data_IF_539351846101
#
_entry.id   IF_539351846101
#
_cell.length_a   1.000
_cell.length_b   1.000
_cell.length_c   1.000
_cell.angle_alpha   90.00
_cell.angle_beta   90.00
_cell.angle_gamma   90.00
#
_symmetry.space_group_name_H-M   'P 1'
#
loop_
_entity.id
_entity.type
_entity.pdbx_description
1 polymer ?
#
# COMPACT_ATOMS: atom_id res chain seq x y z
N UNK A 1 -38.80 -7.94 11.28
CA UNK A 1 -37.52 -8.58 12.20
C UNK A 1 -36.35 -8.76 11.62
N UNK A 2 -35.45 -7.65 11.70
CA UNK A 2 -34.69 -7.83 11.39
C UNK A 2 -33.45 -8.96 12.17
N UNK A 3 -32.99 -10.16 11.78
CA UNK A 3 -32.59 -11.58 12.28
C UNK A 3 -31.03 -10.69 13.49
N UNK A 4 -31.25 -11.07 14.29
CA UNK A 4 -30.03 -10.81 15.08
C UNK A 4 -28.94 -10.85 14.62
N UNK A 5 -28.10 -9.20 14.22
CA UNK A 5 -26.82 -9.21 13.56
C UNK A 5 -25.75 -10.32 14.22
N UNK A 6 -25.00 -11.34 13.98
CA UNK A 6 -24.30 -12.12 14.33
C UNK A 6 -23.37 -10.83 15.13
N UNK A 7 -22.53 -11.30 16.63
CA UNK A 7 -21.58 -10.56 16.49
C UNK A 7 -20.78 -10.69 16.00
N UNK A 8 -19.91 -9.37 15.83
CA UNK A 8 -18.56 -9.38 15.13
C UNK A 8 -17.51 -10.06 15.53
N UNK A 9 -16.63 -10.65 14.48
CA UNK A 9 -15.73 -11.64 15.31
C UNK A 9 -14.84 -10.85 16.03
N UNK A 10 -13.56 -11.48 16.50
CA UNK A 10 -12.86 -10.45 17.85
C UNK A 10 -11.29 -10.27 16.63
N UNK A 11 -12.11 -9.16 16.06
CA UNK A 11 -10.29 -9.05 15.28
C UNK A 11 -9.28 -8.25 15.99
N UNK A 12 -9.00 -8.34 17.07
CA UNK A 12 -7.84 -8.33 17.91
C UNK A 12 -7.13 -9.71 18.23
N UNK A 13 -7.75 -10.78 18.14
CA UNK A 13 -7.47 -11.95 17.94
C UNK A 13 -6.76 -12.40 16.59
N UNK A 14 -5.55 -13.52 16.58
CA UNK A 14 -4.65 -13.20 15.40
C UNK A 14 -5.25 -15.06 14.82
N UNK A 15 -6.08 -14.64 15.65
CA UNK A 15 -6.62 -16.44 14.62
C UNK A 15 -8.21 -15.96 13.53
N UNK A 16 -8.62 -14.65 14.39
CA UNK A 16 -9.46 -14.16 13.65
C UNK A 16 -9.16 -13.58 12.45
N UNK A 17 -7.85 -12.91 12.13
CA UNK A 17 -7.40 -12.01 11.32
C UNK A 17 -7.01 -13.67 9.93
N UNK A 18 -5.95 -14.16 10.82
CA UNK A 18 -5.47 -15.22 9.85
C UNK A 18 -6.27 -15.73 9.11
N UNK A 19 -7.74 -15.93 9.70
CA UNK A 19 -8.86 -16.70 9.15
C UNK A 19 -9.44 -15.69 7.95
N UNK A 20 -9.44 -14.66 8.05
CA UNK A 20 -9.68 -13.03 7.19
C UNK A 20 -8.87 -13.45 5.72
N UNK A 21 -7.64 -13.10 5.96
CA UNK A 21 -6.20 -13.46 5.27
C UNK A 21 -6.75 -14.90 4.21
N UNK A 22 -7.17 -15.85 5.09
CA UNK A 22 -7.25 -17.36 4.12
C UNK A 22 -8.50 -17.18 3.26
N UNK A 23 -9.68 -16.86 3.75
CA UNK A 23 -10.84 -16.33 3.49
C UNK A 23 -10.53 -15.39 1.96
N UNK A 24 -9.79 -14.38 1.85
CA UNK A 24 -9.04 -13.13 0.77
C UNK A 24 -8.26 -14.04 -0.30
N UNK A 25 -7.53 -15.04 0.11
CA UNK A 25 -6.64 -15.75 -0.60
C UNK A 25 -7.24 -16.61 -1.46
N UNK A 26 -8.36 -17.59 -0.63
CA UNK A 26 -9.34 -18.10 -1.81
C UNK A 26 -10.19 -17.54 -2.61
N UNK A 27 -10.24 -16.51 -2.15
CA UNK A 27 -10.94 -15.55 -3.47
C UNK A 27 -9.92 -15.33 -4.86
N UNK A 28 -8.70 -15.57 -4.86
CA UNK A 28 -8.00 -14.98 -5.98
C UNK A 28 -6.93 -16.40 -6.09
N UNK A 29 -6.74 -17.50 -5.59
CA UNK A 29 -6.54 -19.11 -5.59
C UNK A 29 -6.93 -20.12 -5.69
N UNK A 30 -7.01 -20.75 -6.63
CA UNK A 30 -6.12 -20.52 -8.06
C UNK A 30 -6.66 -19.88 -8.56
N UNK A 31 -7.44 -18.96 -9.10
CA UNK A 31 -8.08 -18.31 -10.23
C UNK A 31 -7.23 -17.30 -11.12
N UNK A 32 -6.96 -16.19 -10.12
CA UNK A 32 -5.70 -15.44 -10.46
C UNK A 32 -4.42 -15.76 -11.30
N UNK A 33 -3.94 -17.33 -11.07
CA UNK A 33 -2.83 -17.27 -11.85
C UNK A 33 -2.63 -17.29 -13.32
N UNK A 34 -1.97 -17.02 -14.31
CA UNK A 34 -1.89 -17.37 -15.44
C UNK A 34 -0.72 -18.48 -15.78
N UNK A 35 -1.30 -19.67 -16.24
CA UNK A 35 -0.46 -20.78 -16.99
C UNK A 35 0.49 -19.93 -17.93
N UNK A 36 0.01 -18.65 -18.65
CA UNK A 36 1.16 -18.82 -19.69
C UNK A 36 2.60 -17.95 -18.68
N UNK A 37 2.31 -17.12 -17.79
CA UNK A 37 2.90 -16.07 -17.31
C UNK A 37 2.00 -15.29 -16.28
N UNK A 38 2.48 -15.02 -15.16
CA UNK A 38 1.96 -13.76 -14.30
C UNK A 38 0.23 -14.49 -13.92
N UNK A 39 -0.10 -12.89 -13.78
CA UNK A 39 -1.34 -13.13 -12.83
C UNK A 39 -2.03 -12.43 -13.67
N UNK A 40 -3.91 -12.97 -14.01
CA UNK A 40 -4.99 -11.98 -14.00
C UNK A 40 -5.50 -10.73 -12.93
N UNK A 41 -5.62 -9.97 -13.29
CA UNK A 41 -5.50 -8.83 -12.61
C UNK A 41 -6.98 -7.78 -12.58
N UNK A 42 -8.01 -8.48 -12.88
CA UNK A 42 -9.07 -7.79 -13.91
C UNK A 42 -10.14 -9.02 -13.12
N UNK A 43 -10.26 -8.72 -11.73
CA UNK A 43 -11.78 -9.57 -11.45
C UNK A 43 -12.80 -9.14 -11.15
N UNK A 44 -14.20 -9.93 -11.39
CA UNK A 44 -15.48 -9.55 -10.45
C UNK A 44 -15.49 -9.68 -9.02
N UNK A 45 -16.77 -9.72 -9.16
CA UNK A 45 -17.16 -9.61 -7.30
C UNK A 45 -17.22 -11.28 -7.35
N UNK A 46 -17.74 -12.37 -8.34
CA UNK A 46 -17.52 -13.61 -8.14
C UNK A 46 -16.34 -14.54 -8.88
N UNK A 47 -14.93 -13.26 -8.71
CA UNK A 47 -14.30 -13.97 -8.70
C UNK A 47 -13.77 -14.65 -10.83
N UNK A 48 -14.41 -13.89 -11.37
CA UNK A 48 -14.45 -14.05 -12.77
C UNK A 48 -13.39 -12.91 -13.24
N UNK A 49 -12.63 -13.58 -13.87
CA UNK A 49 -11.64 -12.78 -14.89
C UNK A 49 -12.43 -12.34 -15.87
N UNK A 50 -12.09 -10.73 -16.06
CA UNK A 50 -12.65 -9.47 -17.07
C UNK A 50 -12.05 -9.43 -18.18
N UNK A 51 -10.62 -9.24 -17.62
CA UNK A 51 -9.97 -8.85 -18.56
C UNK A 51 -8.49 -9.61 -18.28
N UNK A 52 -8.48 -10.45 -19.32
CA UNK A 52 -7.24 -11.54 -19.64
C UNK A 52 -5.97 -10.47 -20.51
N UNK A 53 -5.88 -10.15 -20.98
CA UNK A 53 -5.25 -9.38 -22.22
C UNK A 53 -3.78 -8.26 -21.40
N UNK A 54 -4.87 -7.56 -20.17
CA UNK A 54 -4.02 -6.58 -19.89
C UNK A 54 -3.21 -6.52 -18.48
N UNK A 55 -2.56 -6.23 -18.39
CA UNK A 55 -1.47 -6.51 -17.10
C UNK A 55 -0.66 -4.89 -16.35
N UNK A 56 -0.75 -4.84 -15.54
CA UNK A 56 0.01 -3.74 -14.69
C UNK A 56 0.77 -4.24 -13.95
N UNK A 57 1.99 -3.24 -13.94
CA UNK A 57 2.93 -3.22 -12.86
C UNK A 57 2.72 -3.71 -11.43
N UNK A 58 2.52 -2.67 -11.09
CA UNK A 58 1.54 -2.35 -9.38
C UNK A 58 0.71 -4.13 -8.85
N UNK A 59 0.04 -4.77 -9.89
CA UNK A 59 -0.49 -6.33 -9.54
C UNK A 59 0.23 -7.13 -9.70
N UNK A 60 1.34 -7.25 -10.86
CA UNK A 60 2.13 -7.96 -10.72
C UNK A 60 3.08 -8.08 -9.59
N UNK A 61 3.48 -7.16 -9.43
CA UNK A 61 4.60 -6.82 -7.78
C UNK A 61 3.14 -7.39 -6.48
N UNK A 62 2.41 -6.64 -6.26
CA UNK A 62 1.62 -6.52 -4.99
C UNK A 62 0.78 -8.74 -4.92
N UNK A 63 0.91 -9.39 -6.25
CA UNK A 63 0.63 -10.82 -5.83
C UNK A 63 2.00 -11.78 -5.50
N UNK A 64 3.30 -10.65 -6.08
CA UNK A 64 4.29 -11.70 -5.53
C UNK A 64 3.96 -11.00 -3.81
N UNK A 65 3.78 -10.05 -3.40
CA UNK A 65 3.77 -10.20 -1.76
C UNK A 65 2.57 -11.01 -1.12
N UNK A 66 1.43 -11.06 -1.83
CA UNK A 66 0.45 -12.09 -1.15
C UNK A 66 0.95 -13.41 -1.06
N UNK A 67 1.05 -13.94 -2.58
CA UNK A 67 1.69 -15.08 -2.39
C UNK A 67 2.71 -15.61 -1.62
N UNK A 68 3.96 -14.66 -1.56
CA UNK A 68 5.46 -14.85 -0.79
C UNK A 68 4.58 -14.88 1.12
N UNK A 69 3.88 -13.54 1.62
CA UNK A 69 3.90 -13.10 2.96
C UNK A 69 2.69 -14.55 3.18
N UNK A 70 1.68 -14.57 2.31
CA UNK A 70 0.90 -16.33 2.76
C UNK A 70 1.87 -17.23 2.85
N UNK A 71 2.97 -17.35 1.77
CA UNK A 71 3.42 -18.57 1.92
C UNK A 71 4.48 -18.96 3.30
N UNK A 72 5.14 -17.95 3.57
CA UNK A 72 5.78 -17.35 4.95
C UNK A 72 4.79 -17.84 6.32
N UNK A 73 3.99 -17.22 6.33
CA UNK A 73 2.62 -17.18 7.35
C UNK A 73 2.06 -18.31 7.70
N UNK A 74 1.74 -19.30 6.45
CA UNK A 74 1.03 -20.43 6.40
C UNK A 74 1.62 -22.04 6.38
N UNK A 75 3.16 -21.76 5.85
CA UNK A 75 3.95 -22.79 5.76
C UNK A 75 3.68 -23.40 4.42
N UNK A 76 3.33 -22.89 3.29
CA UNK A 76 2.96 -23.16 2.11
C UNK A 76 3.78 -22.80 1.08
N UNK A 77 4.55 -24.20 0.35
CA UNK A 77 5.05 -24.43 -0.57
C UNK A 77 4.97 -24.00 -1.80
N UNK A 78 3.59 -24.43 -1.82
CA UNK A 78 2.75 -24.06 -3.49
C UNK A 78 2.36 -22.47 -3.64
N UNK A 79 2.38 -21.93 -2.39
CA UNK A 79 2.41 -20.24 -2.49
C UNK A 79 3.84 -19.74 -2.75
N UNK A 80 4.74 -20.22 -2.35
CA UNK A 80 6.05 -20.06 -2.17
C UNK A 80 6.27 -20.17 -4.05
N UNK A 81 5.88 -21.07 -4.80
CA UNK A 81 6.14 -21.08 -5.93
C UNK A 81 5.23 -20.42 -7.19
N UNK A 82 3.84 -20.39 -6.72
CA UNK A 82 3.55 -19.24 -7.37
C UNK A 82 3.76 -17.57 -7.28
N UNK A 83 4.41 -17.66 -5.73
CA UNK A 83 5.49 -16.18 -5.61
C UNK A 83 6.62 -16.07 -6.31
N UNK A 84 7.25 -17.02 -6.76
CA UNK A 84 8.16 -17.49 -8.01
C UNK A 84 7.76 -17.25 -9.40
N UNK A 85 6.43 -17.10 -9.41
CA UNK A 85 6.13 -17.46 -10.63
C UNK A 85 6.16 -15.68 -11.27
N UNK A 86 5.46 -15.01 -10.24
CA UNK A 86 5.13 -13.84 -10.21
C UNK A 86 6.53 -13.06 -10.32
N UNK A 87 7.52 -13.48 -9.75
CA UNK A 87 8.88 -12.69 -10.05
C UNK A 87 9.28 -13.31 -11.04
N UNK A 88 9.79 -13.88 -11.63
CA UNK A 88 9.43 -14.75 -13.40
C UNK A 88 8.94 -13.98 -14.13
N UNK A 89 7.78 -13.47 -13.78
CA UNK A 89 7.18 -12.74 -15.38
C UNK A 89 7.48 -11.41 -14.83
N UNK A 90 7.45 -10.80 -13.66
CA UNK A 90 8.04 -9.47 -13.29
C UNK A 90 9.55 -9.08 -14.44
N UNK A 91 10.57 -9.95 -13.89
CA UNK A 91 12.03 -10.36 -14.76
C UNK A 91 12.13 -10.64 -16.11
N UNK A 92 11.20 -11.36 -16.47
CA UNK A 92 10.71 -11.85 -18.30
C UNK A 92 10.29 -10.77 -18.71
N UNK A 93 9.00 -10.39 -18.38
CA UNK A 93 8.02 -9.46 -19.38
C UNK A 93 8.22 -8.37 -19.02
N UNK A 94 8.27 -7.74 -17.60
CA UNK A 94 7.76 -5.96 -17.13
C UNK A 94 9.49 -5.48 -17.54
N UNK A 95 10.59 -6.12 -16.95
CA UNK A 95 12.07 -5.69 -16.73
C UNK A 95 12.13 -5.27 -18.35
N UNK A 96 13.16 -4.15 -19.09
CA UNK A 96 13.69 -3.69 -19.75
C UNK A 96 15.06 -4.05 -19.95
N UNK A 97 15.61 -5.22 -20.15
CA UNK A 97 17.44 -5.43 -19.97
C UNK A 97 18.16 -4.32 -20.62
N UNK A 98 17.69 -3.17 -21.54
CA UNK A 98 19.00 -3.01 -21.94
C UNK A 98 18.78 -1.04 -21.02
N UNK A 99 17.42 -1.07 -20.58
CA UNK A 99 17.78 0.62 -19.12
C UNK A 99 17.29 -0.06 -18.08
N UNK A 100 17.15 -1.59 -17.41
CA UNK A 100 16.64 -1.90 -16.21
C UNK A 100 15.13 -1.37 -16.01
N UNK A 101 14.12 -0.74 -16.40
CA UNK A 101 13.09 -0.05 -16.41
C UNK A 101 12.13 -1.19 -16.18
N UNK A 102 11.14 -0.90 -16.23
CA UNK A 102 10.10 -1.95 -15.86
C UNK A 102 8.48 -0.94 -17.08
N UNK A 103 8.11 -2.01 -17.96
CA UNK A 103 7.07 -1.77 -18.37
C UNK A 103 6.01 -1.41 -17.14
N UNK A 104 5.02 -0.47 -17.42
CA UNK A 104 3.92 0.11 -16.51
C UNK A 104 2.87 -0.78 -16.85
N UNK A 105 2.27 -1.22 -18.30
CA UNK A 105 1.28 -1.82 -18.49
C UNK A 105 2.03 -2.74 -19.60
N UNK A 106 1.50 -3.74 -20.07
CA UNK A 106 1.87 -4.81 -20.65
C UNK A 106 0.14 -5.08 -21.55
N UNK A 107 -0.32 -5.21 -22.67
CA UNK A 107 -1.36 -5.58 -23.51
C UNK A 107 -1.12 -7.06 -24.60
N UNK A 108 -1.27 -7.95 -24.61
CA UNK A 108 -1.54 -9.25 -25.04
C UNK A 108 0.15 -9.78 -24.76
N UNK A 109 0.97 -9.65 -24.24
CA UNK A 109 2.47 -9.94 -23.55
C UNK A 109 3.13 -9.01 -24.74
N UNK A 110 2.74 -7.98 -24.61
CA UNK A 110 3.85 -6.63 -25.43
C UNK A 110 3.64 -5.15 -24.45
N UNK A 111 4.64 -4.62 -24.01
CA UNK A 111 4.63 -3.34 -23.38
C UNK A 111 4.00 -2.79 -23.89
N UNK A 112 2.58 -1.85 -23.65
CA UNK A 112 1.49 -1.26 -23.78
C UNK A 112 2.27 0.40 -23.25
N UNK A 113 2.58 0.54 -22.37
CA UNK A 113 3.05 1.86 -21.29
C UNK A 113 4.56 1.61 -21.18
N UNK A 114 5.37 2.52 -21.35
CA UNK A 114 7.32 2.31 -20.97
C UNK A 114 7.50 3.30 -20.51
N UNK A 115 6.44 4.43 -19.66
CA UNK A 115 7.16 5.52 -18.53
C UNK A 115 7.97 4.25 -17.24
N UNK A 116 8.48 5.09 -16.86
CA UNK A 116 9.44 4.66 -15.75
C UNK A 116 8.99 5.33 -14.60
N UNK A 117 7.87 4.22 -14.05
CA UNK A 117 7.35 5.22 -12.83
C UNK A 117 8.17 4.53 -11.31
N UNK A 118 8.54 5.68 -10.42
CA UNK A 118 9.32 5.82 -9.50
C UNK A 118 8.28 4.23 -8.27
N UNK A 119 7.18 4.97 -8.40
CA UNK A 119 6.01 4.25 -7.67
C UNK A 119 5.72 2.68 -7.90
N UNK A 120 6.37 2.31 -9.16
CA UNK A 120 5.81 1.11 -10.03
C UNK A 120 8.03 0.06 -9.26
N UNK A 121 8.48 0.74 -9.28
CA UNK A 121 10.05 0.70 -8.20
C UNK A 121 10.14 0.64 -7.65
N UNK A 122 8.96 1.03 -6.65
CA UNK A 122 9.05 1.05 -5.06
C UNK A 122 8.22 -0.29 -4.95
N UNK A 123 7.26 -1.15 -5.70
CA UNK A 123 6.48 -1.92 -5.54
C UNK A 123 7.30 -3.18 -6.07
N UNK A 124 8.92 -3.09 -7.23
CA UNK A 124 9.35 -4.02 -7.90
C UNK A 124 10.34 -4.23 -6.36
N UNK A 125 10.53 -3.61 -5.70
CA UNK A 125 11.83 -3.43 -4.61
C UNK A 125 11.20 -4.51 -3.39
N UNK A 126 9.58 -3.81 -3.11
CA UNK A 126 9.02 -4.54 -2.43
C UNK A 126 8.58 -6.33 -2.80
N UNK A 127 8.48 -6.38 -3.95
CA UNK A 127 8.38 -7.91 -4.40
C UNK A 127 9.44 -8.99 -4.39
N UNK A 128 10.86 -7.90 -4.74
CA UNK A 128 12.03 -9.03 -4.16
C UNK A 128 12.41 -9.19 -3.10
N UNK A 129 12.19 -8.06 -1.83
CA UNK A 129 11.77 -7.98 -0.63
C UNK A 129 11.34 -9.45 0.12
N UNK A 130 10.19 -9.48 -0.56
CA UNK A 130 9.10 -10.62 0.21
C UNK A 130 9.50 -11.48 -0.28
N UNK A 131 10.23 -11.97 -1.76
CA UNK A 131 10.81 -13.00 -2.24
C UNK A 131 11.78 -13.37 -1.43
N UNK A 132 13.05 -12.73 -1.15
CA UNK A 132 13.62 -13.20 0.15
C UNK A 132 13.37 -13.39 1.24
N UNK A 133 12.15 -13.06 1.58
CA UNK A 133 11.34 -13.43 2.69
C UNK A 133 10.74 -15.05 2.65
N UNK A 134 10.14 -14.97 1.56
CA UNK A 134 9.33 -16.34 1.42
C UNK A 134 11.01 -17.52 0.89
N UNK A 135 11.96 -17.15 0.97
CA UNK A 135 12.69 -18.38 0.79
C UNK A 135 13.71 -18.25 -0.56
N UNK A 136 13.01 -17.48 -1.23
CA UNK A 136 13.41 -17.31 -3.26
C UNK A 136 14.73 -16.56 -3.12
N UNK A 137 15.71 -16.64 -2.87
CA UNK A 137 17.29 -16.69 -2.62
C UNK A 137 17.67 -16.05 -3.55
N UNK A 138 17.63 -16.30 -5.01
CA UNK A 138 18.21 -15.54 -6.34
C UNK A 138 17.28 -13.73 -6.41
N UNK A 139 16.03 -13.59 -5.52
CA UNK A 139 15.91 -12.36 -5.33
C UNK A 139 16.34 -11.34 -4.64
N UNK A 140 17.59 -11.70 -3.92
CA UNK A 140 18.40 -10.66 -2.78
C UNK A 140 19.37 -9.87 -3.51
N UNK A 141 19.48 -10.45 -4.96
CA UNK A 141 20.71 -9.85 -5.86
C UNK A 141 20.21 -8.79 -6.51
N UNK A 142 18.68 -8.98 -6.82
CA UNK A 142 17.42 -8.11 -7.61
C UNK A 142 17.28 -6.87 -6.69
N UNK A 143 17.25 -6.89 -5.24
CA UNK A 143 17.42 -5.84 -4.31
C UNK A 143 18.31 -4.76 -4.48
N UNK A 144 19.50 -5.37 -4.87
CA UNK A 144 20.63 -4.78 -4.79
C UNK A 144 20.56 -4.36 -6.61
N UNK A 145 20.44 -4.76 -7.56
CA UNK A 145 19.59 -4.11 -9.20
C UNK A 145 18.80 -2.75 -8.98
N UNK A 146 17.79 -2.89 -8.25
CA UNK A 146 16.88 -1.95 -7.73
C UNK A 146 17.21 -1.16 -6.87
N UNK A 147 18.09 -1.11 -6.07
CA UNK A 147 18.81 -0.24 -5.37
C UNK A 147 19.67 0.77 -6.24
N UNK A 148 20.63 0.26 -7.04
CA UNK A 148 21.43 0.95 -8.24
C UNK A 148 20.64 1.59 -8.88
N UNK A 149 19.66 0.70 -9.62
CA UNK A 149 18.51 1.71 -10.44
C UNK A 149 17.89 3.09 -9.54
N UNK A 150 17.40 3.06 -8.71
CA UNK A 150 16.75 3.95 -7.77
C UNK A 150 17.71 5.09 -8.08
N UNK A 151 19.24 4.86 -7.11
CA UNK A 151 20.29 5.92 -7.04
C UNK A 151 20.74 6.68 -8.59
N UNK A 152 20.86 5.36 -9.37
CA UNK A 152 21.32 6.23 -10.75
C UNK A 152 20.03 6.46 -11.29
N UNK A 153 18.92 7.03 -11.24
CA UNK A 153 17.99 7.50 -11.98
C UNK A 153 16.99 8.47 -11.14
N UNK A 154 16.30 7.98 -9.82
CA UNK A 154 15.14 8.43 -9.56
C UNK A 154 15.69 9.16 -8.06
N UNK A 155 16.86 8.97 -7.53
CA UNK A 155 17.30 9.60 -6.06
C UNK A 155 17.66 11.17 -6.23
N UNK A 156 17.22 12.33 -5.90
CA UNK A 156 17.64 13.45 -5.83
C UNK A 156 18.74 13.99 -4.32
N UNK A 157 19.93 13.87 -3.99
CA UNK A 157 20.12 13.75 -3.22
C UNK A 157 20.14 15.35 -2.35
N UNK A 158 19.67 16.35 -3.16
CA UNK A 158 19.91 17.53 -2.50
C UNK A 158 18.48 17.66 -2.01
N UNK A 159 17.14 17.16 -2.52
CA UNK A 159 16.11 17.01 -1.50
C UNK A 159 15.78 15.93 -0.72
N UNK A 160 16.84 14.58 -0.62
CA UNK A 160 16.63 13.25 0.10
C UNK A 160 15.25 12.90 -0.36
N UNK A 161 14.68 13.08 -1.47
CA UNK A 161 13.58 12.29 -2.03
C UNK A 161 13.88 11.66 -3.41
N UNK A 162 12.84 10.83 -3.75
CA UNK A 162 12.96 10.22 -5.35
C UNK A 162 12.20 11.17 -5.72
N UNK A 163 12.34 11.78 -7.29
CA UNK A 163 11.60 12.21 -8.66
C UNK A 163 10.49 11.03 -8.78
N UNK A 164 9.62 11.30 -9.57
CA UNK A 164 8.56 11.09 -9.51
C UNK A 164 8.33 9.32 -11.21
N UNK A 165 8.51 10.47 -11.99
CA UNK A 165 8.38 9.80 -13.34
C UNK A 165 9.20 10.12 -14.49
N UNK A 166 9.41 9.10 -15.64
CA UNK A 166 10.24 9.29 -17.11
C UNK A 166 9.97 8.93 -18.11
N UNK A 167 10.31 9.32 -18.66
CA UNK A 167 9.67 7.94 -20.22
C UNK A 167 11.24 6.78 -20.32
N UNK A 168 10.77 6.38 -21.49
CA UNK A 168 11.62 5.47 -21.89
C UNK A 168 12.93 5.81 -21.67
N UNK A 169 13.51 6.85 -22.49
CA UNK A 169 14.65 7.09 -22.22
C UNK A 169 15.24 8.21 -21.23
N UNK A 170 14.78 8.05 -19.99
CA UNK A 170 15.26 8.75 -18.78
C UNK A 170 15.15 10.21 -18.87
N UNK A 171 14.31 10.86 -19.86
CA UNK A 171 13.47 12.21 -19.37
C UNK A 171 12.64 12.40 -18.69
N UNK A 172 12.90 13.36 -17.79
CA UNK A 172 12.09 13.01 -16.12
C UNK A 172 11.17 14.17 -16.40
N UNK A 173 9.79 14.40 -16.05
CA UNK A 173 8.79 15.19 -15.62
C UNK A 173 9.19 15.93 -14.39
N UNK A 174 8.35 17.46 -14.67
CA UNK A 174 8.22 18.57 -13.48
C UNK A 174 7.73 17.96 -12.34
N UNK A 175 7.11 16.92 -12.18
CA UNK A 175 6.22 16.21 -11.39
C UNK A 175 6.94 15.75 -9.93
N UNK A 176 6.51 16.04 -8.70
CA UNK A 176 6.85 15.79 -7.60
C UNK A 176 5.60 15.30 -6.97
N UNK A 177 5.60 13.46 -6.32
CA UNK A 177 5.21 13.27 -5.16
C UNK A 177 5.14 12.19 -4.22
N UNK A 178 4.27 12.88 -3.34
CA UNK A 178 4.54 11.80 -2.32
C UNK A 178 4.33 10.89 -1.92
N UNK A 179 3.27 9.82 -3.03
CA UNK A 179 3.04 8.25 -3.03
C UNK A 179 4.03 7.52 -3.26
N UNK A 180 5.08 7.83 -4.59
CA UNK A 180 5.79 7.10 -4.90
C UNK A 180 6.86 7.11 -3.74
N UNK A 181 7.43 8.29 -3.13
CA UNK A 181 8.02 8.20 -1.70
C UNK A 181 7.62 7.43 -0.64
N UNK A 182 6.33 7.78 0.02
CA UNK A 182 5.71 7.10 1.09
C UNK A 182 5.58 4.98 0.53
N UNK A 183 5.54 4.91 -0.64
CA UNK A 183 5.97 3.23 -0.86
C UNK A 183 7.23 2.76 -1.14
N UNK A 184 8.13 4.10 -1.50
CA UNK A 184 9.19 3.54 -1.48
C UNK A 184 9.90 3.34 0.24
N UNK A 185 9.57 3.92 1.08
CA UNK A 185 9.69 4.17 2.64
C UNK A 185 9.13 2.37 3.14
N UNK A 186 7.98 1.77 2.86
CA UNK A 186 7.27 0.85 2.37
C UNK A 186 8.77 -0.56 1.95
N UNK A 187 8.66 -0.39 0.75
CA UNK A 187 9.60 -1.18 0.55
C UNK A 187 10.94 -1.47 0.84
N UNK A 188 11.35 -0.15 1.20
CA UNK A 188 12.98 0.01 2.37
C UNK A 188 13.15 -0.73 3.43
N UNK A 189 11.51 -0.46 4.19
CA UNK A 189 11.75 -1.21 5.66
C UNK A 189 11.46 -2.79 5.14
N UNK A 190 10.68 -3.36 4.35
CA UNK A 190 10.65 -4.36 3.85
C UNK A 190 12.02 -5.60 3.28
N UNK A 191 12.78 -4.55 2.61
CA UNK A 191 14.42 -4.85 2.28
C UNK A 191 15.00 -5.17 3.33
N UNK A 192 15.13 -3.93 4.39
CA UNK A 192 16.09 -3.71 5.32
C UNK A 192 15.28 -5.40 6.31
N UNK A 193 13.99 -5.59 6.46
CA UNK A 193 13.75 -6.55 6.83
C UNK A 193 14.02 -8.10 6.59
N UNK A 194 14.17 -8.26 5.29
CA UNK A 194 14.97 -9.09 4.50
C UNK A 194 16.24 -9.40 3.96
N UNK A 195 17.62 -8.35 4.43
CA UNK A 195 18.40 -8.51 3.95
C UNK A 195 19.71 -8.11 5.36
N UNK A 196 18.74 -6.96 6.85
CA UNK A 196 19.05 -7.01 7.57
C UNK A 196 20.53 -5.60 7.50
N UNK A 197 20.44 -5.11 5.78
CA UNK A 197 20.81 -4.46 5.31
C UNK A 197 20.70 -3.01 6.13
N UNK A 198 21.41 -2.33 6.53
CA UNK A 198 21.19 -1.34 7.50
C UNK A 198 20.72 0.60 6.22
N UNK A 199 21.18 0.52 4.73
CA UNK A 199 21.43 1.33 4.44
C UNK A 199 19.54 0.87 4.13
N UNK A 200 18.88 0.58 3.67
CA UNK A 200 17.40 0.15 3.48
C UNK A 200 16.67 0.90 4.06
N UNK A 201 16.95 0.90 5.79
CA UNK A 201 16.51 1.31 7.08
C UNK A 201 17.14 3.48 7.20
N UNK A 202 17.82 3.31 6.73
CA UNK A 202 18.48 4.63 6.68
C UNK A 202 17.76 5.51 5.89
N UNK A 203 17.82 4.98 4.78
CA UNK A 203 16.67 5.68 3.21
C UNK A 203 15.01 5.61 3.65
N UNK A 204 14.30 4.46 4.52
CA UNK A 204 13.28 4.76 4.49
C UNK A 204 12.96 6.11 6.06
N UNK A 205 14.32 6.16 6.90
CA UNK A 205 14.20 7.05 8.01
C UNK A 205 14.37 8.36 6.92
N UNK A 206 15.13 8.50 6.06
CA UNK A 206 15.36 10.19 5.42
C UNK A 206 14.18 10.10 4.69
N UNK A 207 12.99 9.17 3.85
CA UNK A 207 12.33 9.32 3.30
C UNK A 207 11.27 9.99 4.05
N UNK A 208 10.87 9.10 4.95
CA UNK A 208 9.67 9.35 6.48
C UNK A 208 9.69 10.92 6.88
N UNK A 209 11.36 11.43 7.52
CA UNK A 209 11.57 12.84 7.84
C UNK A 209 11.21 13.77 6.76
N UNK A 210 11.88 13.72 5.74
CA UNK A 210 11.52 14.68 4.41
C UNK A 210 10.33 14.96 4.21
N UNK A 211 9.60 13.56 4.04
CA UNK A 211 7.96 13.55 3.74
C UNK A 211 7.18 14.07 5.07
N UNK A 212 7.17 13.82 5.97
CA UNK A 212 6.70 13.90 7.13
C UNK A 212 6.63 15.07 8.22
N UNK A 213 8.26 15.48 8.39
CA UNK A 213 8.78 16.83 9.17
C UNK A 213 8.32 17.66 7.69
N UNK A 214 9.17 17.50 6.73
CA UNK A 214 9.83 18.88 6.25
C UNK A 214 8.57 19.09 4.76
N UNK A 215 8.12 18.20 4.15
CA UNK A 215 7.04 18.64 3.26
C UNK A 215 5.96 18.88 3.99
N UNK A 216 5.32 17.86 5.18
CA UNK A 216 3.97 18.40 5.87
C UNK A 216 4.24 19.26 6.48
N UNK A 217 5.45 20.44 6.68
CA UNK A 217 5.43 21.54 7.22
C UNK A 217 5.00 22.71 6.64
N UNK A 218 5.01 22.46 5.19
CA UNK A 218 4.62 23.05 4.33
C UNK A 218 2.75 23.50 4.16
N UNK A 219 2.40 22.57 4.59
CA UNK A 219 0.84 22.00 4.22
C UNK A 219 0.15 21.28 5.82
N UNK A 220 0.19 22.84 6.93
CA UNK A 220 -0.27 22.48 8.18
C UNK A 220 -0.15 21.19 9.25
N UNK A 221 1.05 20.64 8.94
CA UNK A 221 1.51 19.32 9.05
C UNK A 221 1.10 18.12 8.64
N UNK A 222 0.27 17.96 8.10
CA UNK A 222 -0.16 17.12 7.06
C UNK A 222 0.37 16.65 5.68
N UNK A 223 0.75 15.43 5.16
CA UNK A 223 1.26 15.44 3.55
C UNK A 223 0.16 16.00 2.65
N UNK A 224 0.54 16.56 1.79
CA UNK A 224 0.02 16.91 0.59
C UNK A 224 0.45 16.41 -0.33
N UNK A 225 -0.21 15.71 -1.65
CA UNK A 225 0.43 14.78 -2.94
C UNK A 225 0.94 15.54 -3.36
N UNK A 226 0.71 16.43 -3.97
CA UNK A 226 1.50 16.94 -5.30
C UNK A 226 2.51 18.12 -5.16
N UNK A 227 4.02 17.88 -5.85
CA UNK A 227 4.51 18.98 -5.42
C UNK A 227 5.52 19.58 -6.94
N UNK A 228 5.75 20.37 -7.06
CA UNK A 228 6.93 20.66 -8.43
C UNK A 228 8.30 19.89 -8.54
N UNK A 229 9.04 20.41 -9.29
CA UNK A 229 10.54 20.06 -9.42
C UNK A 229 11.50 20.63 -8.13
N UNK A 230 10.89 21.67 -7.13
CA UNK A 230 11.37 22.40 -6.73
C UNK A 230 10.96 21.84 -5.18
N UNK A 231 10.02 20.44 -4.89
CA UNK A 231 9.28 20.21 -3.81
C UNK A 231 8.48 21.55 -2.99
N UNK A 232 8.03 22.29 -3.86
CA UNK A 232 7.30 23.26 -3.30
C UNK A 232 5.85 22.60 -3.47
N UNK A 233 4.64 22.98 -2.95
CA UNK A 233 3.31 22.57 -3.19
C UNK A 233 2.49 22.64 -4.07
N UNK A 234 2.27 21.77 -5.06
CA UNK A 234 1.12 22.47 -6.06
C UNK A 234 -0.11 22.15 -5.66
N UNK A 235 -0.89 23.24 -5.00
CA UNK A 235 -1.97 23.36 -4.64
C UNK A 235 -3.54 22.86 -5.37
N UNK A 236 -3.18 23.27 -6.86
CA UNK A 236 -3.49 23.26 -8.14
C UNK A 236 -3.84 22.06 -8.87
N UNK A 237 -3.26 21.42 -8.54
CA UNK A 237 -2.69 20.08 -9.64
C UNK A 237 -3.72 18.85 -9.28
N UNK A 238 -5.06 18.53 -10.69
CA UNK A 238 -5.78 18.05 -10.44
C UNK A 238 -7.22 18.48 -9.23
N UNK A 239 -6.86 19.95 -9.56
CA UNK A 239 -7.67 20.66 -8.54
C UNK A 239 -9.64 20.25 -9.45
N UNK A 240 -9.37 20.75 -11.25
CA UNK A 240 -10.08 20.09 -11.83
C UNK A 240 -11.00 19.02 -12.44
N UNK A 241 -10.39 17.79 -11.82
CA UNK A 241 -10.52 16.58 -11.83
C UNK A 241 -9.93 15.65 -10.25
N UNK A 242 -10.60 15.97 -9.43
CA UNK A 242 -10.01 15.30 -8.00
C UNK A 242 -10.76 14.07 -7.73
N UNK A 243 -11.06 13.40 -8.42
CA UNK A 243 -11.55 11.87 -8.48
C UNK A 243 -10.25 11.32 -9.63
N UNK A 244 -8.96 12.23 -9.68
CA UNK A 244 -8.31 11.43 -10.94
C UNK A 244 -7.33 9.90 -10.29
N UNK A 245 -7.90 9.09 -11.02
CA UNK A 245 -7.42 7.62 -10.68
C UNK A 245 -6.28 7.63 -9.67
N UNK A 246 -5.27 7.84 -10.21
CA UNK A 246 -3.73 8.09 -9.46
C UNK A 246 -2.64 8.63 -8.40
N UNK A 247 -3.55 10.42 -8.60
CA UNK A 247 -3.36 11.46 -8.25
C UNK A 247 -4.79 12.55 -7.96
N UNK A 248 -5.52 12.14 -7.10
CA UNK A 248 -6.56 12.65 -6.83
C UNK A 248 -6.31 14.19 -6.04
N UNK A 249 -6.96 15.13 -6.42
CA UNK A 249 -6.82 16.62 -5.23
C UNK A 249 -7.46 16.10 -4.27
N UNK A 250 -6.25 16.80 -3.38
CA UNK A 250 -6.93 17.33 -1.84
C UNK A 250 -5.83 16.25 -0.98
N UNK A 251 -6.27 16.09 0.42
CA UNK A 251 -5.31 15.26 1.54
C UNK A 251 -5.95 14.15 1.77
N UNK A 252 -5.30 12.74 1.32
CA UNK A 252 -5.72 11.75 1.42
C UNK A 252 -6.12 11.58 2.63
N UNK A 253 -6.43 11.30 3.59
CA UNK A 253 -6.36 10.52 4.96
C UNK A 253 -5.89 8.71 4.73
N UNK A 254 -6.39 8.05 4.00
CA UNK A 254 -5.56 6.54 3.81
C UNK A 254 -4.02 6.94 3.67
N UNK A 255 -3.25 7.95 3.29
CA UNK A 255 -2.01 8.13 3.22
C UNK A 255 -1.69 8.83 4.35
N UNK A 256 -2.52 9.30 5.01
CA UNK A 256 -2.26 10.26 6.37
C UNK A 256 -1.89 8.96 7.22
N UNK A 257 -2.28 8.21 7.23
CA UNK A 257 -2.69 7.07 8.43
C UNK A 257 -1.69 5.95 8.17
N UNK A 258 -1.74 5.71 6.50
CA UNK A 258 -0.83 4.53 6.24
C UNK A 258 1.42 5.34 6.58
N UNK A 259 1.27 6.61 6.40
CA UNK A 259 2.56 7.10 7.40
C UNK A 259 2.68 7.04 8.49
N UNK A 260 1.48 7.38 9.18
CA UNK A 260 1.67 7.16 10.73
C UNK A 260 1.94 5.42 10.76
N UNK A 261 1.55 4.63 10.13
CA UNK A 261 1.80 2.96 10.15
C UNK A 261 3.20 3.00 9.83
N UNK A 262 3.87 3.41 8.67
CA UNK A 262 5.08 3.63 8.38
C UNK A 262 6.44 4.13 9.50
N UNK A 263 5.76 5.25 10.58
CA UNK A 263 6.65 5.47 10.95
C UNK A 263 6.65 4.37 12.23
N UNK A 264 5.62 3.99 12.52
CA UNK A 264 5.62 3.29 13.89
C UNK A 264 6.12 1.95 13.42
N UNK A 265 6.31 1.50 12.81
CA UNK A 265 7.90 0.39 12.04
C UNK A 265 8.76 0.77 11.62
N UNK A 266 8.87 1.87 12.02
CA UNK A 266 10.32 2.54 11.60
C UNK A 266 10.64 2.69 13.28
N UNK A 267 9.74 3.17 14.34
CA UNK A 267 10.26 3.37 15.41
C UNK A 267 10.11 1.83 16.20
N UNK A 268 9.39 0.97 15.60
CA UNK A 268 9.88 -0.38 15.97
C UNK A 268 11.62 -1.00 16.31
N UNK A 269 11.68 -0.52 14.73
CA UNK A 269 13.17 -1.28 14.57
C UNK A 269 13.97 -0.25 14.97
N UNK A 270 14.16 1.27 15.11
CA UNK A 270 15.10 1.97 15.70
C UNK A 270 15.36 2.58 17.27
N UNK A 271 13.79 1.89 17.85
CA UNK A 271 13.76 2.07 18.67
C UNK A 271 14.87 0.50 19.70
N UNK A 272 14.25 -0.48 18.94
CA UNK A 272 15.32 -2.10 18.96
C UNK A 272 17.08 -1.90 19.03
N UNK A 273 17.35 -0.95 18.44
CA UNK A 273 18.95 -0.75 18.39
C UNK A 273 19.14 0.84 18.89
N UNK A 274 18.27 2.14 20.29
CA UNK A 274 18.14 2.34 20.47
C UNK A 274 18.48 4.09 20.26
N UNK A 275 18.20 3.93 18.74
CA UNK A 275 18.53 5.66 17.63
C UNK A 275 17.15 6.39 17.78
N UNK A 276 15.74 5.77 18.11
CA UNK A 276 14.69 5.88 17.74
C UNK A 276 14.38 7.66 18.20
N UNK A 277 14.40 8.59 16.75
CA UNK A 277 14.06 9.64 17.35
C UNK A 277 12.32 10.14 17.67
N UNK A 278 12.69 11.09 18.65
CA UNK A 278 11.39 10.94 19.32
C UNK A 278 9.95 11.73 18.85
N UNK A 279 10.30 12.41 17.41
CA UNK A 279 9.11 12.77 16.42
C UNK A 279 8.29 12.11 15.70
N UNK A 280 8.51 10.23 15.92
CA UNK A 280 8.22 9.49 14.95
C UNK A 280 6.53 8.76 15.29
N UNK A 281 6.49 8.75 16.70
CA UNK A 281 5.26 8.40 17.45
C UNK A 281 4.30 9.83 17.76
N UNK A 282 5.37 10.58 17.99
CA UNK A 282 4.30 12.03 17.91
C UNK A 282 3.67 12.25 16.58
N UNK A 283 4.05 12.34 15.47
CA UNK A 283 4.04 12.61 14.26
C UNK A 283 2.87 11.59 13.97
N UNK A 284 3.09 10.55 14.14
CA UNK A 284 2.17 9.39 13.64
C UNK A 284 0.84 9.25 14.15
N UNK A 285 0.68 9.99 15.54
CA UNK A 285 -1.03 10.32 15.92
C UNK A 285 -1.68 11.39 15.68
N UNK A 286 -0.16 12.87 15.35
CA UNK A 286 -1.19 13.64 14.54
C UNK A 286 -1.59 13.80 13.63
N UNK A 287 -0.76 13.00 12.08
CA UNK A 287 -1.10 12.26 11.13
C UNK A 287 -2.83 11.91 11.16
N UNK A 288 -2.46 10.25 12.59
CA UNK A 288 -3.81 9.65 12.33
C UNK A 288 -4.72 10.57 13.11
N UNK A 289 -4.94 11.35 14.16
CA UNK A 289 -6.06 11.90 14.80
C UNK A 289 -6.59 13.06 14.09
N UNK A 290 -6.11 13.59 12.91
CA UNK A 290 -6.56 14.52 12.10
C UNK A 290 -7.06 13.70 11.03
N UNK A 291 -6.65 12.82 10.76
CA UNK A 291 -7.16 11.95 8.96
C UNK A 291 -8.25 11.66 9.57
N UNK A 292 -8.80 10.60 11.09
CA UNK A 292 -9.83 10.15 11.26
C UNK A 292 -10.61 11.21 11.68
N UNK A 293 -10.50 12.55 12.23
CA UNK A 293 -11.36 13.63 12.46
C UNK A 293 -11.65 14.63 12.07
N UNK A 294 -11.11 14.82 10.33
CA UNK A 294 -11.66 15.05 9.35
C UNK A 294 -12.15 14.11 8.42
N UNK A 295 -12.22 12.85 8.16
CA UNK A 295 -12.63 12.35 7.43
C UNK A 295 -13.54 11.35 7.83
N UNK A 296 -13.68 10.90 8.85
CA UNK A 296 -14.72 9.99 9.20
C UNK A 296 -16.51 10.36 9.04
N UNK A 297 -17.08 9.61 8.84
CA UNK A 297 -18.46 9.95 8.18
C UNK A 297 -19.24 9.35 9.62
N UNK A 298 -19.88 10.40 10.47
CA UNK A 298 -20.81 10.24 11.00
C UNK A 298 -22.07 9.18 11.34
N UNK A 299 -22.18 9.52 9.83
CA UNK A 299 -23.83 9.45 9.15
C UNK A 299 -24.20 7.87 8.73
N UNK A 300 -23.05 7.63 7.64
CA UNK A 300 -23.00 6.24 6.63
C UNK A 300 -21.47 5.25 7.20
N UNK A 301 -20.88 6.23 8.57
CA UNK A 301 -19.88 4.98 8.88
C UNK A 301 -18.74 5.15 7.72
N UNK A 302 -17.60 5.22 7.87
CA UNK A 302 -16.21 4.36 7.19
C UNK A 302 -15.43 6.25 6.75
N UNK A 303 -14.36 6.09 6.54
CA UNK A 303 -13.23 7.31 6.25
C UNK A 303 -13.61 7.37 5.08
N UNK A 304 -14.10 8.77 4.49
CA UNK A 304 -13.72 9.73 3.11
C UNK A 304 -12.39 9.19 2.30
N UNK A 305 -12.41 9.96 1.07
CA UNK A 305 -11.38 9.67 0.30
C UNK A 305 -10.59 10.44 0.22
N UNK A 306 -11.16 12.04 0.41
CA UNK A 306 -10.13 13.27 0.46
C UNK A 306 -10.86 14.76 1.12
N UNK A 307 -9.78 14.67 1.76
CA UNK A 307 -10.67 16.75 2.06
C UNK A 307 -9.84 17.89 1.58
N UNK A 308 -9.86 18.59 1.28
CA UNK A 308 -9.49 19.94 0.75
C UNK A 308 -8.70 20.58 2.02
N UNK A 309 -7.99 21.54 1.45
CA UNK A 309 -7.00 22.26 2.86
C UNK A 309 -7.82 23.06 3.95
N UNK A 310 -9.28 23.66 3.43
CA UNK A 310 -10.42 24.32 4.96
C UNK A 310 -11.22 22.67 5.50
N UNK A 311 -10.62 21.53 5.40
CA UNK A 311 -10.75 20.53 5.81
C UNK A 311 -12.54 19.87 5.46
N UNK A 312 -12.98 20.49 3.98
CA UNK A 312 -14.39 20.03 3.91
C UNK A 312 -14.15 18.70 3.06
N UNK A 313 -14.79 18.07 3.01
CA UNK A 313 -14.18 16.79 2.30
C UNK A 313 -15.00 16.46 0.55
N UNK A 314 -13.78 16.69 0.08
CA UNK A 314 -14.18 16.55 -1.66
C UNK A 314 -14.28 15.26 -2.35
N UNK A 315 -14.24 14.35 -1.62
CA UNK A 315 -14.42 13.05 -1.93
C UNK A 315 -15.18 12.26 -1.58
N UNK A 316 -16.21 11.90 -1.51
CA UNK A 316 -17.28 11.12 0.15
C UNK A 316 -17.28 9.57 -0.67
N UNK A 317 -16.20 9.29 -1.28
CA UNK A 317 -16.34 7.60 -2.05
C UNK A 317 -15.48 6.67 -0.56
N UNK A 318 -15.69 5.91 -0.20
CA UNK A 318 -15.66 4.52 0.65
C UNK A 318 -14.27 3.49 0.01
N UNK A 319 -13.20 3.71 0.08
CA UNK A 319 -12.05 3.09 -0.17
C UNK A 319 -11.75 2.04 0.48
N UNK A 320 -12.01 0.55 -0.20
CA UNK A 320 -11.22 -0.46 0.53
C UNK A 320 -9.64 0.17 1.57
N UNK A 321 -8.66 -0.19 0.88
CA UNK A 321 -7.03 0.75 0.97
C UNK A 321 -7.00 1.82 2.36
N UNK A 322 -8.12 2.73 2.40
CA UNK A 322 -8.17 3.69 3.19
C UNK A 322 -8.49 2.93 4.70
N UNK A 323 -9.92 2.30 4.74
CA UNK A 323 -10.05 1.56 5.77
C UNK A 323 -8.85 0.63 6.00
N UNK A 324 -8.02 -0.03 5.41
CA UNK A 324 -7.41 -1.05 5.61
C UNK A 324 -5.96 -0.79 6.93
N UNK A 325 -5.57 0.48 6.01
CA UNK A 325 -4.34 1.12 6.18
C UNK A 325 -4.78 1.83 7.77
N UNK A 326 -5.72 2.48 7.89
CA UNK A 326 -6.40 3.12 9.07
C UNK A 326 -6.56 2.19 10.24
N UNK A 327 -7.10 1.15 9.85
CA UNK A 327 -7.11 -0.26 11.18
C UNK A 327 -5.92 -0.84 11.21
N UNK A 328 -5.01 -1.40 10.48
CA UNK A 328 -3.78 -0.87 11.07
C UNK A 328 -2.67 -0.39 11.66
N UNK A 329 -3.10 1.25 11.50
CA UNK A 329 -2.33 2.34 11.81
C UNK A 329 -3.17 2.38 13.65
N UNK A 330 -4.16 2.35 13.62
CA UNK A 330 -4.85 2.17 15.49
C UNK A 330 -4.55 1.17 15.73
N UNK A 331 -4.48 -0.08 15.44
CA UNK A 331 -3.84 -0.78 16.37
C UNK A 331 -2.24 -0.77 16.47
N UNK A 332 -1.56 -0.35 16.01
CA UNK A 332 -0.22 -0.19 15.93
C UNK A 332 0.20 1.23 17.57
N UNK A 333 -0.55 2.23 17.08
CA UNK A 333 -0.74 2.88 17.88
C UNK A 333 -1.19 2.81 19.24
N UNK A 334 -2.49 1.70 19.37
CA UNK A 334 -3.00 1.44 20.33
C UNK A 334 -1.77 0.50 21.02
N UNK A 335 -1.48 -0.26 20.68
CA UNK A 335 -0.10 -1.15 21.38
C UNK A 335 1.24 -0.34 21.64
N UNK A 336 1.65 0.94 21.10
CA UNK A 336 2.86 1.29 20.61
C UNK A 336 2.79 2.65 22.18
N UNK A 337 0.87 3.12 22.59
CA UNK A 337 0.86 4.20 23.44
C UNK A 337 0.00 3.76 24.38
N UNK A 338 -0.50 2.62 24.40
CA UNK A 338 -1.19 2.11 25.73
C UNK A 338 -2.82 2.79 25.83
N UNK A 339 -3.29 3.53 24.73
CA UNK A 339 -4.06 4.44 24.63
C UNK A 339 -5.17 4.28 24.11
N UNK A 340 -6.69 3.46 25.00
CA UNK A 340 -7.33 2.91 24.73
C UNK A 340 -8.43 3.59 23.51
N UNK A 341 -8.43 4.38 23.12
CA UNK A 341 -8.85 4.97 21.97
C UNK A 341 -8.55 4.55 20.56
N UNK A 342 -7.41 4.43 20.48
CA UNK A 342 -6.92 3.66 19.44
C UNK A 342 -7.68 2.39 18.84
N UNK A 343 -7.87 1.36 19.93
CA UNK A 343 -8.70 0.66 19.76
C UNK A 343 -9.90 0.67 19.85
N UNK A 344 -10.55 1.76 19.99
CA UNK A 344 -11.89 2.05 19.85
C UNK A 344 -11.87 2.38 18.58
N UNK A 345 -10.73 3.30 17.69
CA UNK A 345 -11.04 3.46 16.62
C UNK A 345 -10.22 2.04 15.58
N UNK A 346 -10.11 1.38 15.88
CA UNK A 346 -9.43 -0.23 15.18
C UNK A 346 -11.14 -1.04 14.92
N UNK A 347 -11.83 -1.09 16.34
CA UNK A 347 -12.80 -1.93 16.47
C UNK A 347 -14.08 -1.16 15.36
N UNK A 348 -13.88 0.17 15.49
CA UNK A 348 -14.76 1.10 14.40
C UNK A 348 -14.82 0.69 13.23
N UNK A 349 -13.69 0.82 12.68
CA UNK A 349 -13.07 0.74 11.24
C UNK A 349 -13.24 -0.71 10.88
N UNK A 350 -13.30 -1.88 11.69
CA UNK A 350 -13.59 -3.15 11.65
C UNK A 350 -14.91 -3.13 11.45
N UNK A 351 -15.70 -2.66 12.26
CA UNK A 351 -17.28 -3.40 12.14
C UNK A 351 -17.66 -2.63 10.93
N UNK A 352 -17.17 -1.17 10.17
CA UNK A 352 -17.63 -0.53 9.07
C UNK A 352 -16.88 -1.39 8.14
N UNK A 353 -15.81 -1.86 8.09
CA UNK A 353 -14.94 -2.89 6.96
C UNK A 353 -16.34 -4.41 6.51
N UNK A 354 -16.12 -4.53 8.21
CA UNK A 354 -16.71 -6.40 8.13
C UNK A 354 -18.17 -5.97 7.32
N UNK A 355 -19.00 -5.22 8.00
CA UNK A 355 -20.65 -4.64 7.09
C UNK A 355 -20.66 -4.11 5.83
N UNK A 356 -19.70 -3.55 5.08
CA UNK A 356 -19.67 -2.65 4.12
C UNK A 356 -18.42 -2.96 2.79
N UNK A 357 -17.63 -3.49 3.08
CA UNK A 357 -16.60 -3.84 2.17
C UNK A 357 -16.41 -5.29 2.48
N UNK A 358 -16.61 -6.19 3.42
CA UNK A 358 -15.75 -7.68 2.88
C UNK A 358 -17.36 -8.35 2.48
N UNK A 359 -16.75 -8.74 1.09
CA UNK A 359 -17.80 -9.72 0.66
C UNK A 359 -17.61 -11.00 1.51
N UNK A 360 -18.99 -11.55 2.09
CA UNK A 360 -18.62 -12.31 2.90
C UNK A 360 -19.68 -13.95 2.07
N UNK A 361 -19.90 -13.48 0.42
CA UNK A 361 -20.07 -14.47 -0.27
C UNK A 361 -18.98 -15.18 -1.09
N UNK A 362 -18.15 -14.37 -1.54
CA UNK A 362 -17.01 -14.69 -2.44
C UNK A 362 -15.96 -14.62 -1.88
N UNK A 363 -15.22 -13.73 -0.50
CA UNK A 363 -14.11 -13.50 -0.18
C UNK A 363 -13.89 -12.13 -0.77
N UNK A 364 -12.74 -11.71 -0.04
CA UNK A 364 -11.88 -10.51 -0.41
C UNK A 364 -12.66 -8.79 0.00
N UNK A 365 -12.35 -7.97 -0.52
CA UNK A 365 -13.20 -7.02 -0.55
C UNK A 365 -12.78 -5.74 -1.75
N UNK A 366 -14.89 -5.39 -1.45
CA UNK A 366 -15.32 -4.50 -2.86
C UNK A 366 -13.78 -3.15 -2.66
N UNK A 367 -13.84 -2.69 -4.31
CA UNK A 367 -12.87 -1.68 -4.11
C UNK A 367 -13.41 -0.22 -3.37
N UNK A 368 -14.47 -0.09 -3.80
CA UNK A 368 -14.93 1.32 -3.72
C UNK A 368 -16.54 1.04 -3.48
N UNK A 369 -17.09 2.01 -2.71
CA UNK A 369 -18.95 1.70 -2.62
C UNK A 369 -18.51 3.81 -2.49
N UNK A 370 -19.65 4.37 -2.63
CA UNK A 370 -20.31 5.69 -2.40
C UNK A 370 -20.80 6.00 -1.59
N UNK A 371 -20.84 7.24 -0.85
CA UNK A 371 -20.98 7.73 0.23
C UNK A 371 -22.09 6.69 1.25
N UNK A 372 -23.37 6.23 1.03
CA UNK A 372 -24.14 5.68 1.52
C UNK A 372 -23.79 4.26 1.17
N UNK A 373 -22.57 3.82 1.28
CA UNK A 373 -22.31 2.47 0.97
C UNK A 373 -23.08 1.52 -0.20
N UNK A 374 -22.83 2.19 -1.00
CA UNK A 374 -23.72 1.20 -2.30
C UNK A 374 -22.47 1.33 -3.73
N UNK A 375 -22.77 0.15 -4.16
CA UNK A 375 -21.46 -0.35 -4.65
C UNK A 375 -21.69 0.00 -6.39
N UNK A 376 -20.74 0.75 -6.86
CA UNK A 376 -21.10 1.49 -8.46
C UNK A 376 -20.84 0.60 -9.64
N UNK A 377 -20.11 -0.80 -9.27
CA UNK A 377 -20.34 -2.01 -10.16
C UNK A 377 -19.24 -3.54 -9.78
N UNK A 378 -19.43 -4.28 -9.97
CA UNK A 378 -19.47 -5.57 -9.90
C UNK A 378 -17.50 -5.89 -9.94
N UNK A 379 -16.98 -4.61 -10.67
CA UNK A 379 -15.37 -4.51 -10.60
C UNK A 379 -14.46 -4.50 -8.97
N UNK A 380 -14.64 -5.96 -8.60
CA UNK A 380 -13.98 -6.15 -7.30
C UNK A 380 -12.55 -5.48 -7.51
N UNK A 381 -11.89 -5.94 -8.08
CA UNK A 381 -10.34 -5.85 -7.99
C UNK A 381 -9.81 -5.68 -9.67
N UNK A 382 -10.29 -4.60 -10.00
CA UNK A 382 -9.03 -3.83 -11.63
C UNK A 382 -7.61 -3.99 -11.29
N UNK A 383 -7.03 -3.44 -12.49
CA UNK A 383 -5.71 -3.58 -12.12
C UNK A 383 -5.05 -2.52 -10.69
N UNK A 384 -4.32 -2.88 -10.37
CA UNK A 384 -3.62 -1.99 -8.89
C UNK A 384 -4.06 -3.01 -7.68
N UNK A 385 -5.16 -3.18 -7.60
CA UNK A 385 -5.94 -3.97 -6.45
C UNK A 385 -5.68 -5.22 -6.39
N UNK A 386 -5.30 -5.77 -5.35
CA UNK A 386 -5.04 -7.75 -4.96
C UNK A 386 -5.42 -8.06 -3.61
N UNK A 387 -5.96 -7.23 -3.01
CA UNK A 387 -6.19 -7.45 -0.96
C UNK A 387 -4.72 -7.06 -0.65
N UNK A 388 -3.95 -6.04 -1.21
CA UNK A 388 -2.34 -6.49 -0.88
C UNK A 388 -2.65 -5.54 0.38
N UNK A 389 -3.13 -4.45 0.49
CA UNK A 389 -3.46 -3.46 1.90
C UNK A 389 -4.57 -4.18 2.85
N UNK A 390 -5.54 -4.82 2.48
CA UNK A 390 -6.18 -5.94 3.52
C UNK A 390 -5.60 -6.52 4.07
N UNK A 391 -4.53 -7.98 3.22
CA UNK A 391 -4.26 -8.76 4.23
C UNK A 391 -2.74 -8.18 4.73
N UNK A 392 -2.13 -7.25 3.97
CA UNK A 392 -1.02 -6.50 4.91
C UNK A 392 -1.35 -5.84 6.17
N UNK A 393 -2.58 -5.02 5.85
CA UNK A 393 -3.07 -4.64 7.14
C UNK A 393 -2.82 -5.53 8.18
N UNK A 394 -3.38 -7.04 7.91
CA UNK A 394 -3.99 -7.82 8.85
C UNK A 394 -2.42 -8.81 9.58
N UNK A 395 -1.77 -9.03 8.81
CA UNK A 395 0.11 -9.42 8.90
C UNK A 395 0.69 -8.45 9.65
N UNK A 396 0.46 -7.32 9.75
CA UNK A 396 1.41 -5.99 10.30
C UNK A 396 0.23 -6.83 11.64
N UNK A 397 -0.92 -6.34 11.85
CA UNK A 397 -1.50 -6.50 13.34
C UNK A 397 -1.32 -7.39 14.08
N UNK A 398 -1.27 -8.38 12.88
CA UNK A 398 -0.95 -9.99 13.45
C UNK A 398 0.44 -9.94 14.28
N UNK A 399 1.36 -9.62 13.54
CA UNK A 399 2.89 -9.31 14.42
C UNK A 399 2.99 -8.53 15.63
N UNK A 400 2.29 -7.70 15.48
CA UNK A 400 2.38 -7.07 17.42
C UNK A 400 1.29 -8.17 18.16
N UNK A 401 0.58 -8.36 17.81
CA UNK A 401 -0.39 -9.18 18.66
C UNK A 401 0.14 -10.61 19.20
N UNK A 402 1.11 -11.01 18.66
CA UNK A 402 2.50 -12.37 18.68
C UNK A 402 3.24 -11.91 19.46
N UNK A 403 3.67 -10.48 19.49
CA UNK A 403 4.92 -9.93 20.55
C UNK A 403 4.39 -8.94 20.77
N UNK A 404 3.68 -8.59 22.05
CA UNK A 404 2.74 -7.77 22.05
C UNK A 404 3.92 -6.04 23.00
#
# INVERSE_FOLDING_TARGET
>A
MNPPANPLPNFRDADTLLAHIRDTMAFYDPVALDADGGFFHYFRDDGAVYDASHRHLVSSTRFVFNYAMAAVEFGRDDYRERARHGLRYLREAHRDPRTGGYAWTIRDGQPEDRMNHCYGVAFVLLAYSCGVKAGIAEAAAWMDETWNLLEARFWEPEFGLYRDEADADWNFTGYRGQNANMHMCEAMLAAFEASNDARYLERALTLAQNMTQRQAAQADGLVWEHYDRDWNIDWDYHRDDPKHLFRPWGFQPGHQTEWAKLLLILDRHLSARGDAPAWLVSTARHLFDTAVARSWDDEFGGLAYGFAPDGSICDDDKYFWVQAESLATAALLAVRTGEDLYWQWYDKLWAYAWQHLVDHRYGAWYRILDRRNGKYSDEKSPAGKTDYHTMGACYEVIRWLRNP
#
